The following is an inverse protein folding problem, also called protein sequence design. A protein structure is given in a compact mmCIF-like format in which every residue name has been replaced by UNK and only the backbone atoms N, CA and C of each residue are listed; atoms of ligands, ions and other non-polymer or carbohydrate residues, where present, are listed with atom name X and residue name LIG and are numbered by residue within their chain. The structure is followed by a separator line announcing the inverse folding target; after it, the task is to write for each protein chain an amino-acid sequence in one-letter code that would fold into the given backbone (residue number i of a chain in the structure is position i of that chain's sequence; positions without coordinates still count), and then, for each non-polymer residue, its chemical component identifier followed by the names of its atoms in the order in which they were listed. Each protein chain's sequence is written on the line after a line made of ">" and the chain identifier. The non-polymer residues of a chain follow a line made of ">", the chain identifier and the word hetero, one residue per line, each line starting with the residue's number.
data_IF_496613308830
#
_entry.id   IF_496613308830
#
_cell.length_a   1.000
_cell.length_b   1.000
_cell.length_c   1.000
_cell.angle_alpha   90.00
_cell.angle_beta   90.00
_cell.angle_gamma   90.00
#
_symmetry.space_group_name_H-M   'P 1'
#
loop_
_entity.id
_entity.type
_entity.pdbx_description
1 polymer ?
#
# COMPACT_ATOMS: atom_id res chain seq x y z
N UNK A 1 18.58 5.30 -16.14
CA UNK A 1 17.91 4.70 -15.07
C UNK A 1 18.58 3.91 -13.90
N UNK A 2 18.45 4.80 -12.69
CA UNK A 2 18.72 4.04 -11.61
C UNK A 2 18.27 3.03 -10.76
N UNK A 3 18.40 2.30 -9.80
CA UNK A 3 17.47 1.31 -10.07
C UNK A 3 16.42 1.93 -8.91
N UNK A 4 16.58 2.76 -8.07
CA UNK A 4 15.57 3.46 -7.64
C UNK A 4 14.01 3.78 -8.57
N UNK A 5 14.66 4.45 -9.52
CA UNK A 5 13.52 4.61 -10.73
C UNK A 5 12.55 3.85 -11.64
N UNK A 6 14.19 2.49 -11.38
CA UNK A 6 13.27 1.15 -11.99
C UNK A 6 12.18 0.79 -10.89
N UNK A 7 12.32 0.58 -9.94
CA UNK A 7 11.64 -0.24 -8.80
C UNK A 7 10.65 0.52 -8.99
N UNK A 8 10.49 2.17 -8.69
CA UNK A 8 9.63 3.18 -8.65
C UNK A 8 8.43 3.12 -9.82
N UNK A 9 8.92 2.80 -10.90
CA UNK A 9 8.51 2.02 -12.12
C UNK A 9 7.49 1.32 -12.11
N UNK A 10 8.43 0.01 -11.64
CA UNK A 10 7.49 -1.40 -11.78
C UNK A 10 6.49 -0.95 -10.21
N UNK A 11 6.49 -0.64 -9.39
CA UNK A 11 5.51 -0.84 -8.29
C UNK A 11 3.88 0.35 -8.86
N UNK A 12 4.81 1.44 -10.19
CA UNK A 12 3.38 2.47 -10.44
C UNK A 12 2.76 1.30 -11.33
N UNK A 13 3.69 1.01 -11.92
CA UNK A 13 2.78 0.37 -13.53
C UNK A 13 2.13 -1.25 -12.53
N UNK A 14 2.43 -1.50 -11.23
CA UNK A 14 1.29 -2.48 -10.46
C UNK A 14 0.41 -2.14 -9.46
N UNK A 15 0.30 -0.70 -9.16
CA UNK A 15 -0.49 -0.16 -8.20
C UNK A 15 -1.58 0.55 -9.27
N UNK A 16 -0.87 1.32 -10.07
CA UNK A 16 -1.59 2.10 -11.21
C UNK A 16 -2.16 1.28 -12.05
N UNK A 17 -2.03 0.61 -12.47
CA UNK A 17 -2.46 0.16 -13.86
C UNK A 17 -2.60 0.47 -14.82
N UNK A 18 -3.27 0.53 -16.41
CA UNK A 18 -3.36 1.17 -16.76
C UNK A 18 -4.56 1.79 -16.72
N UNK A 19 -3.92 3.12 -16.64
CA UNK A 19 -4.36 4.83 -16.82
C UNK A 19 -4.89 5.33 -17.73
N UNK A 20 -6.28 4.84 -18.02
CA UNK A 20 -6.68 5.52 -19.06
C UNK A 20 -6.78 7.29 -18.89
N UNK A 21 -6.57 7.82 -19.65
CA UNK A 21 -6.73 9.34 -19.54
C UNK A 21 -7.91 9.81 -18.59
N UNK A 22 -7.56 10.15 -17.37
CA UNK A 22 -9.26 11.01 -16.68
C UNK A 22 -9.64 10.35 -15.58
N UNK A 23 -9.20 9.24 -15.75
CA UNK A 23 -9.48 8.36 -14.33
C UNK A 23 -8.78 7.64 -13.67
N UNK A 24 -8.45 8.16 -12.52
CA UNK A 24 -7.67 7.49 -11.64
C UNK A 24 -7.95 5.89 -11.48
N UNK A 25 -7.78 5.21 -11.76
CA UNK A 25 -7.82 3.95 -11.68
C UNK A 25 -6.57 3.31 -11.22
N UNK A 26 -6.40 3.47 -9.90
CA UNK A 26 -5.85 2.29 -9.31
C UNK A 26 -6.08 0.87 -9.40
N UNK A 27 -5.03 0.18 -9.75
CA UNK A 27 -5.90 -1.32 -9.42
C UNK A 27 -4.45 -1.58 -8.58
N UNK A 28 -4.55 -2.63 -7.63
CA UNK A 28 -4.67 -3.13 -6.29
C UNK A 28 -3.93 -5.10 -7.02
N UNK A 29 -2.31 -5.20 -6.93
CA UNK A 29 -2.18 -6.21 -6.93
C UNK A 29 -2.73 -7.55 -6.19
N UNK A 30 -2.45 -9.05 -6.70
CA UNK A 30 -3.00 -9.98 -5.47
C UNK A 30 -1.92 -9.80 -4.21
N UNK A 31 -1.14 -9.57 -4.43
CA UNK A 31 -0.10 -9.61 -3.42
C UNK A 31 -0.62 -8.99 -2.36
N UNK A 32 -1.03 -7.74 -2.65
CA UNK A 32 -1.58 -6.74 -1.38
C UNK A 32 -2.50 -7.59 -0.85
N UNK A 33 -3.75 -7.67 -1.53
CA UNK A 33 -4.95 -8.34 -0.73
C UNK A 33 -4.30 -9.30 0.14
N UNK A 34 -3.52 -10.05 -0.56
CA UNK A 34 -3.39 -11.62 0.33
C UNK A 34 -2.82 -11.45 1.42
N UNK A 35 -1.70 -9.88 1.53
CA UNK A 35 -0.74 -9.43 3.03
C UNK A 35 -1.90 -8.86 3.75
N UNK A 36 -3.27 -8.08 3.53
CA UNK A 36 -3.83 -8.08 4.27
C UNK A 36 -5.30 -8.91 4.69
N UNK A 37 -5.29 -9.73 4.41
CA UNK A 37 -5.99 -10.85 4.88
C UNK A 37 -7.50 -10.69 4.61
N UNK A 38 -8.61 -10.60 5.77
CA UNK A 38 -9.79 -10.31 5.46
C UNK A 38 -10.03 -9.14 5.09
N UNK A 39 -10.95 -9.32 3.62
CA UNK A 39 -11.08 -8.23 2.76
C UNK A 39 -11.98 -6.74 3.63
N UNK A 40 -13.31 -7.73 4.13
CA UNK A 40 -14.25 -7.16 5.22
C UNK A 40 -13.68 -6.24 6.02
N UNK A 41 -13.12 -7.17 6.71
CA UNK A 41 -12.09 -5.94 8.24
C UNK A 41 -10.98 -5.44 7.25
N UNK A 42 -10.44 -5.35 6.46
CA UNK A 42 -9.66 -4.15 5.90
C UNK A 42 -10.24 -3.05 5.33
N UNK A 43 -11.38 -3.32 4.83
CA UNK A 43 -12.40 -2.38 4.31
C UNK A 43 -12.87 -1.27 4.93
N UNK A 44 -13.41 -2.27 6.48
CA UNK A 44 -13.56 -1.36 7.51
C UNK A 44 -12.85 -0.51 8.34
N UNK A 45 -11.80 -1.09 8.43
CA UNK A 45 -10.75 -0.48 9.04
C UNK A 45 -10.29 1.03 8.17
N UNK A 46 -10.27 0.58 6.61
CA UNK A 46 -9.18 1.59 5.82
C UNK A 46 -10.97 2.34 5.79
N UNK A 47 -12.03 2.19 5.60
CA UNK A 47 -12.41 3.08 5.57
C UNK A 47 -12.75 4.12 6.75
N UNK A 48 -12.35 3.60 8.14
CA UNK A 48 -12.39 4.53 9.40
C UNK A 48 -10.94 5.06 9.66
N UNK A 49 -10.00 4.78 8.92
CA UNK A 49 -8.95 5.83 8.98
C UNK A 49 -8.97 6.85 7.76
N UNK A 50 -9.77 6.58 6.55
CA UNK A 50 -9.90 7.80 5.93
C UNK A 50 -10.67 8.75 6.49
N UNK A 51 -11.85 8.66 7.30
CA UNK A 51 -12.55 9.00 8.12
C UNK A 51 -11.56 10.52 9.02
N UNK A 52 -10.81 9.76 9.54
CA UNK A 52 -9.80 10.69 10.26
C UNK A 52 -8.87 10.97 9.45
N UNK A 53 -8.59 10.68 8.33
CA UNK A 53 -7.78 11.62 7.88
C UNK A 53 -7.78 12.08 6.28
N UNK A 54 -8.48 12.80 6.10
CA UNK A 54 -9.37 13.38 4.88
C UNK A 54 -8.35 13.73 3.84
N UNK A 55 -7.46 14.38 4.10
CA UNK A 55 -6.59 14.70 3.05
C UNK A 55 -5.58 13.62 2.46
N UNK A 56 -5.78 12.20 3.00
CA UNK A 56 -5.42 11.09 2.57
C UNK A 56 -6.82 10.12 1.25
N UNK A 57 -7.70 10.76 1.38
CA UNK A 57 -8.86 10.26 0.52
C UNK A 57 -8.34 10.05 -0.97
N UNK A 58 -7.52 9.64 -1.10
CA UNK A 58 -7.00 9.44 -2.78
C UNK A 58 -6.37 8.84 -2.94
N UNK A 59 -6.74 7.88 -3.98
CA UNK A 59 -6.16 6.23 -4.16
C UNK A 59 -4.92 6.27 -4.93
N UNK A 60 -4.58 7.43 -5.72
CA UNK A 60 -3.26 7.57 -6.33
C UNK A 60 -2.42 8.44 -4.97
N UNK A 61 -2.78 9.14 -4.09
CA UNK A 61 -1.78 9.99 -3.70
C UNK A 61 -1.71 8.68 -1.88
N UNK A 62 -2.60 7.74 -1.77
CA UNK A 62 -1.85 6.97 -1.15
C UNK A 62 -1.10 5.77 -1.73
N UNK A 63 -1.11 5.15 -2.68
CA UNK A 63 -0.48 4.32 -3.04
C UNK A 63 0.90 5.27 -3.76
N UNK A 64 0.91 6.40 -3.91
CA UNK A 64 2.36 6.89 -4.14
C UNK A 64 3.12 7.00 -2.75
N UNK A 65 2.65 7.25 -1.27
CA UNK A 65 2.72 7.23 -0.05
C UNK A 65 3.14 5.71 0.34
N UNK A 66 2.26 4.77 0.15
CA UNK A 66 3.05 3.31 0.47
C UNK A 66 4.25 2.92 -0.76
N UNK A 67 4.20 3.21 -2.33
CA UNK A 67 5.56 2.77 -2.72
C UNK A 67 6.34 4.09 -2.29
N UNK A 68 6.38 5.26 -1.80
CA UNK A 68 7.92 5.70 -1.46
C UNK A 68 8.66 5.17 -0.31
N UNK A 69 7.74 4.60 0.68
CA UNK A 69 8.06 4.04 1.80
C UNK A 69 8.30 2.57 1.78
N UNK A 70 7.86 1.29 0.66
CA UNK A 70 7.87 0.21 0.49
C UNK A 70 9.59 0.51 -0.23
N UNK A 71 9.70 1.52 -1.09
CA UNK A 71 11.19 1.46 -2.04
C UNK A 71 12.10 1.53 -1.34
N UNK A 72 12.29 1.77 0.41
CA UNK A 72 13.14 1.76 1.13
C UNK A 72 13.72 0.37 1.80
N UNK A 73 12.72 -0.51 1.23
CA UNK A 73 12.81 -1.89 2.31
C UNK A 73 13.26 -2.62 0.75
N UNK A 74 13.29 -2.23 -0.03
CA UNK A 74 13.54 -2.90 -1.31
C UNK A 74 14.81 -3.05 -1.73
N UNK A 75 15.89 -4.21 -1.87
CA UNK A 75 17.03 -4.56 -2.22
C UNK A 75 17.25 -4.32 -3.65
N UNK A 76 18.40 -3.06 -3.53
CA UNK A 76 18.95 -3.12 -5.19
C UNK A 76 19.06 -4.25 -6.19
N UNK A 77 19.18 -4.81 -5.33
CA UNK A 77 19.84 -6.47 -6.51
C UNK A 77 18.35 -7.72 -6.26
N UNK A 78 17.34 -7.68 -5.38
CA UNK A 78 16.02 -8.41 -5.21
C UNK A 78 15.06 -8.14 -6.63
N UNK A 79 14.71 -9.38 -6.97
CA UNK A 79 13.86 -9.27 -7.97
C UNK A 79 12.46 -8.39 -7.37
N UNK A 80 12.17 -7.59 -8.43
CA UNK A 80 10.33 -7.15 -8.11
C UNK A 80 9.29 -7.66 -8.22
N UNK A 81 9.22 -9.19 -7.52
CA UNK A 81 8.38 -10.14 -7.88
C UNK A 81 7.64 -9.81 -7.08
N UNK A 82 6.18 -10.58 -6.53
CA UNK A 82 5.19 -10.28 -5.77
C UNK A 82 5.84 -10.84 -4.36
N UNK A 83 6.72 -12.01 -4.26
CA UNK A 83 7.17 -12.59 -3.16
C UNK A 83 8.20 -11.78 -2.26
N UNK A 84 8.97 -10.93 -3.45
CA UNK A 84 10.13 -9.98 -3.02
C UNK A 84 9.25 -9.10 -2.20
N UNK A 85 7.99 -8.00 -3.04
CA UNK A 85 7.38 -7.22 -2.64
C UNK A 85 6.79 -7.42 -1.62
N UNK A 86 6.03 -8.46 -1.11
CA UNK A 86 5.35 -8.90 0.10
C UNK A 86 6.36 -9.22 1.55
N UNK A 87 7.27 -9.54 0.98
CA UNK A 87 8.68 -9.36 2.21
C UNK A 87 8.96 -7.90 2.45
N UNK A 88 9.13 -7.37 1.77
CA UNK A 88 9.70 -5.79 1.41
C UNK A 88 8.48 -5.20 2.65
N UNK A 89 7.37 -5.42 2.20
CA UNK A 89 6.17 -4.54 3.25
C UNK A 89 6.29 -5.35 4.41
N UNK A 90 6.35 -6.54 4.88
CA UNK A 90 6.00 -6.82 5.57
C UNK A 90 7.35 -6.68 6.64
N UNK A 91 8.50 -6.25 5.76
CA UNK A 91 10.03 -5.55 6.84
C UNK A 91 9.32 -3.94 7.27
N UNK A 92 8.58 -3.67 6.57
CA UNK A 92 8.38 -2.02 6.56
C UNK A 92 7.62 -1.85 7.57
N UNK A 93 6.29 -3.28 7.59
CA UNK A 93 5.20 -2.71 8.41
C UNK A 93 5.66 -2.74 10.36
N UNK A 94 6.92 -4.22 10.11
CA UNK A 94 7.63 -4.36 11.49
C UNK A 94 8.00 -3.42 11.62
N UNK A 95 9.03 -2.33 10.30
CA UNK A 95 10.04 -1.75 10.75
C UNK A 95 9.17 -0.31 11.80
N UNK A 96 8.05 0.24 11.31
CA UNK A 96 7.10 1.19 11.84
C UNK A 96 6.52 0.80 13.11
N UNK A 97 6.47 -0.26 13.64
CA UNK A 97 6.00 -1.05 14.69
C UNK A 97 7.17 -0.75 15.70
N UNK A 98 8.17 -1.07 15.30
CA UNK A 98 9.09 -0.96 16.16
C UNK A 98 9.88 0.80 16.88
N UNK A 99 9.83 1.34 15.21
CA UNK A 99 10.11 3.00 15.39
C UNK A 99 8.87 3.83 16.04
N UNK A 100 7.45 2.89 16.23
CA UNK A 100 6.31 3.49 17.01
C UNK A 100 5.52 4.40 16.07
N UNK A 101 5.74 4.41 15.01
CA UNK A 101 5.18 4.92 13.52
C UNK A 101 3.49 3.83 13.63
N UNK A 102 2.63 4.05 14.56
CA UNK A 102 1.50 3.37 14.80
C UNK A 102 0.28 4.53 14.72
N UNK A 103 -0.60 4.40 14.14
CA UNK A 103 -1.93 5.12 14.59
C UNK A 103 -3.10 3.77 14.72
N UNK A 104 -3.96 4.43 15.63
CA UNK A 104 -5.46 3.77 16.07
C UNK A 104 -6.40 3.83 15.68
N UNK A 105 -6.85 2.95 14.92
CA UNK A 105 -8.16 3.02 14.03
C UNK A 105 -9.32 1.90 14.78
N UNK A 106 -10.21 2.13 15.18
CA UNK A 106 -11.11 1.65 15.53
C UNK A 106 -10.74 0.84 17.01
N UNK A 107 -10.03 1.32 17.79
CA UNK A 107 -9.30 0.48 18.86
C UNK A 107 -8.13 0.06 18.83
N UNK A 108 -7.85 -0.34 16.96
CA UNK A 108 -6.25 -0.88 16.60
C UNK A 108 -5.46 -0.37 16.40
N UNK A 109 -3.97 -1.15 16.77
CA UNK A 109 -3.03 -0.56 16.76
C UNK A 109 -2.29 -0.78 15.71
N UNK A 110 -2.18 -0.01 14.34
CA UNK A 110 -2.23 -0.84 13.35
C UNK A 110 -0.71 0.56 13.02
N UNK A 111 0.23 -0.23 12.42
CA UNK A 111 1.47 0.57 11.66
C UNK A 111 1.06 1.74 10.31
N UNK A 112 1.47 2.71 10.07
CA UNK A 112 0.80 3.80 9.48
C UNK A 112 0.71 3.36 8.24
N UNK A 113 1.54 2.51 7.57
CA UNK A 113 1.30 1.82 6.27
C UNK A 113 0.96 0.94 6.03
N UNK A 114 -0.10 -0.15 7.12
CA UNK A 114 -0.60 -0.33 7.13
C UNK A 114 -2.09 -0.41 7.18
N UNK A 115 -2.51 0.87 7.79
CA UNK A 115 -3.75 1.84 8.01
C UNK A 115 -3.68 2.13 6.31
N UNK A 116 -2.84 2.86 5.96
CA UNK A 116 -2.80 3.31 4.17
C UNK A 116 -3.29 2.09 3.47
N UNK A 117 -2.49 1.04 4.01
CA UNK A 117 -2.70 -0.65 2.80
C UNK A 117 -4.66 -0.40 2.87
N UNK A 118 -4.77 -0.36 3.82
CA UNK A 118 -6.19 -0.80 4.43
C UNK A 118 -7.23 0.31 3.94
N UNK A 119 -6.66 1.20 3.77
CA UNK A 119 -7.68 2.22 3.40
C UNK A 119 -7.60 2.59 1.68
N UNK A 120 -5.96 2.26 0.76
CA UNK A 120 -6.16 2.05 -0.46
C UNK A 120 -7.09 0.99 -0.95
N UNK A 121 -7.38 -0.31 -0.54
CA UNK A 121 -8.29 -1.36 -0.37
C UNK A 121 -9.61 -1.02 -0.48
N UNK A 122 -9.53 -0.01 0.50
CA UNK A 122 -10.83 0.41 0.83
C UNK A 122 -11.41 1.21 -0.47
N UNK A 123 -11.04 1.97 -0.60
CA UNK A 123 -11.02 3.04 -1.72
C UNK A 123 -10.99 2.10 -3.31
N UNK A 124 -10.50 1.03 -3.40
CA UNK A 124 -10.30 0.43 -5.20
C UNK A 124 -11.26 -1.24 -4.91
N UNK A 125 -11.68 -1.35 -3.49
CA UNK A 125 -12.43 -2.20 -3.19
C UNK A 125 -11.50 -3.74 -3.59
N UNK A 126 -10.16 -3.62 -3.34
CA UNK A 126 -9.37 -4.70 -3.27
C UNK A 126 -8.57 -5.06 -4.79
N UNK A 127 -8.16 -5.97 -4.84
CA UNK A 127 -7.36 -6.47 -5.48
C UNK A 127 -8.86 -7.23 -6.72
N UNK A 128 -8.35 -7.12 -8.24
CA UNK A 128 -9.35 -7.25 -8.85
C UNK A 128 -8.91 -9.29 -9.19
N UNK A 129 -9.87 -10.08 -9.21
CA UNK A 129 -9.47 -11.37 -9.55
C UNK A 129 -8.93 -11.83 -10.39
#
# INVERSE_FOLDING_TARGET
>A
MNRREFILAALVGLLAGNVSAGSANVQVPTWISRLAGDPNATAQLGASYLREHPAEHDATHLADLLQEALTRFVEPTHPTDADSLSAAAIAMINREYTEAQVVEVDGWMLSRSEARLYALLALTGGATP
#
